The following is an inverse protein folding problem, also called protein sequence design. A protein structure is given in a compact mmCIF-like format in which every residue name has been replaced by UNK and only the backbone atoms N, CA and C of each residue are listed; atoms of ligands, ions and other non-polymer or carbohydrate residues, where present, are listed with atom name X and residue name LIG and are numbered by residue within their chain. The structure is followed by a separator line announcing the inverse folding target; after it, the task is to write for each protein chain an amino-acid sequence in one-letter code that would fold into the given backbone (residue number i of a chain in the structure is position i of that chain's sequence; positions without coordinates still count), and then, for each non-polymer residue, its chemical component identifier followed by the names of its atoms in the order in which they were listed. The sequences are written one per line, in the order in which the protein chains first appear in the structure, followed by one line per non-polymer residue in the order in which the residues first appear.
data_IF_627705757878
#
_entry.id   IF_627705757878
#
_cell.length_a   1.000
_cell.length_b   1.000
_cell.length_c   1.000
_cell.angle_alpha   90.00
_cell.angle_beta   90.00
_cell.angle_gamma   90.00
#
_symmetry.space_group_name_H-M   'P 1'
#
loop_
_entity.id
_entity.type
_entity.pdbx_description
1 polymer ?
#
# COMPACT_ATOMS: atom_id res chain seq x y z
N UNK A 1 9.06 -10.66 -7.61
CA UNK A 1 8.34 -10.03 -7.04
C UNK A 1 9.12 -8.05 -7.47
N UNK A 2 8.12 -7.56 -8.41
CA UNK A 2 8.29 -6.27 -9.01
C UNK A 2 7.53 -5.61 -8.57
N UNK A 3 7.69 -4.15 -8.47
CA UNK A 3 6.59 -3.07 -7.63
C UNK A 3 5.85 -1.75 -8.52
N UNK A 4 4.64 -1.14 -8.45
CA UNK A 4 4.39 -0.58 -8.99
C UNK A 4 2.95 0.11 -8.12
N UNK A 5 3.09 1.36 -8.10
CA UNK A 5 2.09 2.57 -7.97
C UNK A 5 0.75 3.30 -8.89
N UNK A 6 -0.04 3.10 -8.47
CA UNK A 6 -1.13 4.27 -8.72
C UNK A 6 -1.41 5.48 -7.84
N UNK A 7 -1.43 6.75 -8.39
CA UNK A 7 -1.79 7.69 -8.03
C UNK A 7 -3.06 8.17 -8.14
N UNK A 8 -4.16 9.04 -7.46
CA UNK A 8 -5.28 9.50 -7.64
C UNK A 8 -4.93 10.78 -7.57
N UNK A 9 -5.11 11.60 -8.08
CA UNK A 9 -5.27 13.52 -8.14
C UNK A 9 -4.00 13.78 -8.47
N UNK A 10 -4.01 14.79 -8.72
CA UNK A 10 -3.15 15.65 -9.34
C UNK A 10 -2.50 16.68 -9.02
N UNK A 11 -2.07 17.29 -6.95
CA UNK A 11 -2.16 18.25 -6.51
C UNK A 11 -1.55 18.09 -4.99
N UNK A 12 -1.80 16.65 -4.41
CA UNK A 12 -1.58 16.45 -3.20
C UNK A 12 -0.76 15.18 -3.08
N UNK A 13 0.39 14.37 -2.56
CA UNK A 13 0.60 12.93 -2.39
C UNK A 13 -0.39 12.53 -1.81
N UNK A 14 -1.60 12.06 -2.51
CA UNK A 14 -2.83 11.46 -1.98
C UNK A 14 -2.11 10.10 -2.14
N UNK A 15 -2.76 9.56 -1.02
CA UNK A 15 -2.18 8.08 -1.04
C UNK A 15 -2.32 6.96 -2.24
N UNK A 16 -0.95 6.66 -2.37
CA UNK A 16 -0.63 5.77 -3.66
C UNK A 16 -1.27 4.21 -3.14
N UNK A 17 -1.58 4.00 -3.80
CA UNK A 17 -1.99 2.44 -3.78
C UNK A 17 -0.10 1.59 -4.11
N UNK A 18 0.01 0.73 -3.87
CA UNK A 18 1.63 -0.20 -4.00
C UNK A 18 1.05 -1.62 -4.49
N UNK A 19 1.23 -1.73 -5.61
CA UNK A 19 0.74 -3.04 -6.10
C UNK A 19 2.46 -3.92 -6.22
N UNK A 20 2.17 -5.23 -6.09
CA UNK A 20 3.00 -6.09 -6.40
C UNK A 20 3.01 -7.14 -7.47
N UNK A 21 4.19 -7.86 -8.28
CA UNK A 21 3.66 -8.82 -9.14
C UNK A 21 5.38 -9.53 -8.90
N UNK A 22 5.06 -10.99 -8.90
CA UNK A 22 5.93 -11.81 -9.38
C UNK A 22 6.61 -11.73 -10.73
N UNK A 23 6.22 -11.48 -12.00
CA UNK A 23 7.00 -11.59 -13.31
C UNK A 23 6.85 -9.83 -13.21
N UNK A 24 7.89 -9.28 -13.92
CA UNK A 24 7.29 -7.72 -14.45
C UNK A 24 6.93 -7.64 -16.02
N UNK A 25 5.82 -6.80 -15.76
CA UNK A 25 5.52 -5.59 -16.74
C UNK A 25 6.55 -4.61 -17.01
N UNK A 26 6.48 -4.43 -18.35
CA UNK A 26 6.81 -3.31 -18.54
C UNK A 26 6.22 -1.83 -18.38
N UNK A 27 7.28 -0.70 -18.21
CA UNK A 27 5.81 0.32 -17.76
C UNK A 27 4.49 0.81 -18.68
N UNK A 28 4.34 0.49 -20.21
CA UNK A 28 3.54 0.73 -20.91
C UNK A 28 2.90 -0.39 -21.11
N UNK A 29 2.98 -1.61 -20.86
CA UNK A 29 2.28 -3.09 -20.35
C UNK A 29 1.48 -2.55 -19.55
N UNK A 30 2.07 -2.03 -17.79
CA UNK A 30 1.14 -1.63 -16.23
C UNK A 30 0.34 -0.86 -17.21
N UNK A 31 0.54 0.41 -17.85
CA UNK A 31 -0.47 1.50 -18.34
C UNK A 31 -1.51 1.07 -19.17
N UNK A 32 -1.37 -0.08 -19.51
CA UNK A 32 -2.63 -0.07 -20.57
C UNK A 32 -3.37 -1.37 -19.61
N UNK A 33 -2.88 -1.85 -19.17
CA UNK A 33 -3.94 -2.70 -17.90
C UNK A 33 -4.61 -1.70 -16.96
N UNK A 34 -3.87 -0.59 -16.38
CA UNK A 34 -4.57 0.57 -15.82
C UNK A 34 -5.72 1.10 -16.19
N UNK A 35 -5.21 1.30 -17.90
CA UNK A 35 -6.48 2.39 -18.36
C UNK A 35 -7.47 1.11 -19.20
N UNK A 36 -7.34 0.15 -19.23
CA UNK A 36 -8.14 -1.46 -19.29
C UNK A 36 -8.96 -1.39 -17.97
N UNK A 37 -8.83 -1.21 -16.75
CA UNK A 37 -9.52 -1.18 -15.20
C UNK A 37 -10.33 0.14 -15.03
N UNK A 38 -9.43 1.08 -15.61
CA UNK A 38 -9.96 2.23 -15.58
C UNK A 38 -11.22 2.06 -15.95
N UNK A 39 -11.77 1.83 -17.37
CA UNK A 39 -12.59 2.35 -18.21
C UNK A 39 -13.54 1.43 -17.83
N UNK A 40 -13.55 -0.09 -17.07
CA UNK A 40 -14.62 -1.00 -16.92
C UNK A 40 -15.02 -0.51 -15.41
N UNK A 41 -14.34 0.45 -14.32
CA UNK A 41 -15.10 1.00 -12.96
C UNK A 41 -15.52 2.23 -12.81
N UNK A 42 -15.16 2.78 -14.06
CA UNK A 42 -15.30 4.87 -13.59
C UNK A 42 -16.67 4.70 -13.22
N UNK A 43 -17.52 4.16 -13.61
CA UNK A 43 -19.24 4.44 -13.10
C UNK A 43 -19.49 3.01 -12.22
N UNK A 44 -19.24 2.90 -11.88
CA UNK A 44 -19.34 1.01 -10.88
C UNK A 44 -18.63 0.44 -9.85
N UNK A 45 -17.67 1.65 -9.07
CA UNK A 45 -16.96 0.88 -8.53
C UNK A 45 -17.66 1.34 -7.00
N UNK A 46 -17.38 0.91 -5.93
CA UNK A 46 -17.53 0.71 -4.59
C UNK A 46 -16.31 1.25 -3.13
N UNK A 47 -15.33 0.86 -4.08
CA UNK A 47 -14.02 1.03 -3.06
C UNK A 47 -14.41 2.96 -2.93
N UNK A 48 -13.32 3.59 -1.43
CA UNK A 48 -13.28 4.53 -1.45
C UNK A 48 -12.55 5.29 -2.26
N UNK A 49 -11.76 5.18 -3.40
CA UNK A 49 -10.76 5.13 -4.05
C UNK A 49 -10.73 4.96 -5.47
N UNK A 50 -10.85 5.44 -6.42
CA UNK A 50 -10.47 4.72 -7.93
C UNK A 50 -8.84 4.02 -7.89
N UNK A 51 -8.26 4.53 -7.66
CA UNK A 51 -6.91 3.68 -7.37
C UNK A 51 -7.06 2.41 -6.63
N UNK A 52 -7.60 2.46 -5.64
CA UNK A 52 -7.97 0.97 -4.84
C UNK A 52 -8.59 -0.16 -5.46
N UNK A 53 -9.98 0.98 -6.26
CA UNK A 53 -10.78 -0.06 -6.71
C UNK A 53 -9.79 -0.62 -8.38
N UNK A 54 -9.02 0.03 -8.91
CA UNK A 54 -8.19 -0.13 -9.99
C UNK A 54 -7.17 -1.60 -9.30
N UNK A 55 -6.45 -1.15 -8.18
CA UNK A 55 -5.52 -2.06 -7.53
C UNK A 55 -6.11 -3.25 -7.31
N UNK A 56 -7.43 -3.34 -6.69
CA UNK A 56 -8.03 -5.15 -6.32
C UNK A 56 -8.78 -5.56 -7.91
N UNK A 57 -9.22 -4.95 -8.65
CA UNK A 57 -9.48 -5.25 -10.37
C UNK A 57 -7.93 -6.12 -10.67
N UNK A 58 -7.00 -5.65 -10.70
CA UNK A 58 -5.53 -5.89 -11.19
C UNK A 58 -4.86 -7.32 -10.01
N UNK A 59 -5.55 -7.16 -8.77
CA UNK A 59 -5.52 -8.25 -7.83
C UNK A 59 -6.11 -9.32 -8.37
N UNK A 60 -7.17 -8.93 -8.74
CA UNK A 60 -8.50 -10.33 -9.42
C UNK A 60 -8.07 -10.59 -10.48
N UNK A 61 -7.74 -10.16 -11.41
CA UNK A 61 -7.24 -10.38 -13.01
C UNK A 61 -6.02 -10.67 -13.57
N UNK A 62 -5.07 -10.10 -13.24
CA UNK A 62 -3.75 -10.04 -13.23
C UNK A 62 -2.59 -10.83 -12.61
N UNK A 63 -3.43 -11.17 -11.58
CA UNK A 63 -2.61 -11.38 -10.27
C UNK A 63 -1.51 -10.64 -9.43
N UNK A 64 -1.88 -9.54 -9.50
CA UNK A 64 -1.02 -8.28 -8.80
C UNK A 64 -1.27 -8.90 -6.94
N UNK A 65 -0.33 -8.38 -6.03
CA UNK A 65 -0.74 -8.61 -4.86
C UNK A 65 -0.93 -6.57 -4.81
N UNK A 66 -2.18 -6.33 -4.13
CA UNK A 66 -2.47 -4.94 -3.57
C UNK A 66 -2.10 -5.06 -2.41
N UNK A 67 -0.95 -4.08 -2.15
CA UNK A 67 0.07 -3.89 -0.52
C UNK A 67 -0.83 -3.02 -0.20
N UNK A 68 -1.69 -4.11 1.04
CA UNK A 68 -2.43 -2.79 1.93
C UNK A 68 -1.93 -3.11 3.19
N UNK A 69 -2.24 -2.20 4.41
CA UNK A 69 -1.81 -2.13 5.79
C UNK A 69 -2.08 -3.65 6.39
N UNK A 70 -2.58 -4.82 6.33
CA UNK A 70 -3.28 -5.79 6.84
C UNK A 70 -2.21 -6.81 5.95
N UNK A 71 -1.27 -6.50 4.99
CA UNK A 71 -0.22 -7.29 4.67
C UNK A 71 0.98 -6.69 5.63
N UNK A 72 1.14 -5.76 5.70
CA UNK A 72 2.62 -5.15 6.50
C UNK A 72 2.61 -5.62 7.88
N UNK A 73 3.87 -6.02 7.52
CA UNK A 73 4.14 -7.46 9.24
C UNK A 73 4.52 -6.29 10.55
N UNK A 74 5.20 -5.03 9.75
CA UNK A 74 5.98 -4.49 10.77
C UNK A 74 6.13 -2.78 10.44
N UNK A 75 5.54 -1.76 10.76
CA UNK A 75 5.92 -0.76 10.20
C UNK A 75 6.59 0.14 11.39
N UNK A 76 8.05 0.98 11.31
CA UNK A 76 8.95 1.38 12.29
C UNK A 76 8.65 3.57 11.96
N UNK A 77 8.39 4.05 12.83
CA UNK A 77 9.16 5.73 12.49
C UNK A 77 10.12 5.73 13.09
N UNK A 78 11.10 6.58 12.19
CA UNK A 78 12.37 6.90 12.49
C UNK A 78 12.36 8.59 12.45
N UNK A 79 13.20 9.10 13.50
CA UNK A 79 13.58 9.85 13.65
C UNK A 79 14.80 10.52 14.06
N UNK A 80 15.69 11.86 13.95
CA UNK A 80 16.78 11.90 14.78
C UNK A 80 17.05 11.10 15.87
N UNK A 81 16.03 11.36 16.93
CA UNK A 81 16.41 10.70 17.90
C UNK A 81 16.10 9.53 18.42
N UNK A 82 16.43 8.32 18.68
CA UNK A 82 16.27 7.39 19.60
C UNK A 82 14.77 7.15 19.78
N UNK A 83 14.38 8.44 20.96
CA UNK A 83 12.90 8.45 21.27
C UNK A 83 12.16 8.60 20.23
N UNK A 84 12.15 8.99 19.11
CA UNK A 84 10.98 9.21 17.50
C UNK A 84 11.37 7.98 17.23
N UNK A 85 12.46 7.21 17.29
CA UNK A 85 12.39 5.59 16.64
C UNK A 85 11.29 4.58 17.41
N UNK A 86 10.68 4.29 16.59
CA UNK A 86 9.54 3.44 17.40
C UNK A 86 9.01 2.24 16.59
N UNK A 87 9.01 1.14 16.62
CA UNK A 87 7.82 0.64 16.03
C UNK A 87 6.56 0.99 16.24
N UNK A 88 6.01 0.86 15.16
CA UNK A 88 4.25 1.38 14.81
C UNK A 88 3.45 0.17 14.69
N UNK A 89 2.18 -0.18 15.78
CA UNK A 89 1.73 -1.25 15.92
C UNK A 89 -0.04 -0.64 15.73
N UNK A 90 -0.67 -1.22 14.46
CA UNK A 90 -2.19 -1.33 14.41
C UNK A 90 -2.66 -1.76 15.49
N UNK A 91 -3.24 -1.30 16.99
CA UNK A 91 -4.10 -1.69 17.33
C UNK A 91 -5.50 -0.48 16.82
N UNK A 92 -6.29 -1.62 16.60
CA UNK A 92 -7.42 -1.95 16.04
C UNK A 92 -8.24 -0.08 16.24
N UNK A 93 -7.91 0.39 15.14
CA UNK A 93 -9.27 1.44 14.55
C UNK A 93 -8.98 2.88 14.88
N UNK A 94 -8.16 3.29 15.74
CA UNK A 94 -7.91 4.88 15.18
C UNK A 94 -6.62 5.30 16.36
N UNK A 95 -5.39 4.69 16.46
CA UNK A 95 -4.57 5.04 17.41
C UNK A 95 -3.45 4.34 17.61
N UNK A 96 -2.48 4.74 16.81
CA UNK A 96 -1.45 3.54 17.14
C UNK A 96 -0.64 3.98 18.47
N UNK A 97 -0.59 2.65 19.10
CA UNK A 97 0.16 2.14 20.50
C UNK A 97 1.50 1.97 20.63
N UNK A 98 2.42 2.70 21.59
CA UNK A 98 3.73 2.31 21.01
C UNK A 98 3.74 0.99 21.89
N UNK A 99 5.03 0.07 21.22
CA UNK A 99 4.88 -0.67 21.51
C UNK A 99 6.59 -1.27 22.54
N UNK A 100 7.74 -0.73 21.70
CA UNK A 100 9.23 -1.06 22.10
C UNK A 100 9.90 -0.41 22.73
N UNK A 101 10.53 0.17 23.46
CA UNK A 101 12.02 0.52 23.66
C UNK A 101 13.07 -0.60 23.46
N UNK A 102 14.27 -0.41 23.17
CA UNK A 102 15.19 -1.22 23.07
C UNK A 102 15.33 -2.29 24.17
N UNK A 103 15.10 -1.78 25.50
CA UNK A 103 15.13 -2.65 26.67
C UNK A 103 14.81 -3.87 26.77
N UNK A 104 13.51 -3.83 25.47
CA UNK A 104 12.15 -5.35 25.67
C UNK A 104 12.97 -5.65 24.69
N UNK A 105 14.05 -5.86 23.72
CA UNK A 105 14.72 -6.85 22.33
C UNK A 105 15.23 -7.41 23.04
N UNK A 106 15.75 -7.71 24.04
CA UNK A 106 17.85 -8.46 24.61
C UNK A 106 17.07 -9.82 25.28
N UNK A 107 15.46 -9.68 25.64
CA UNK A 107 15.45 -11.08 25.97
C UNK A 107 14.58 -11.91 25.23
N UNK A 108 14.49 -12.55 24.24
CA UNK A 108 14.40 -13.88 23.89
C UNK A 108 15.76 -14.66 22.69
#
# INVERSE_FOLDING_TARGET
MFFYEIHEGDEELGAAVLLAHERRFEPLEFFALVKKARTLLLNSFEEDSLSEAIANELARTQGFIHVTDELLVASVNVDETEEGTFLVSEEAGDRSVFLARDDDIQNN
#
